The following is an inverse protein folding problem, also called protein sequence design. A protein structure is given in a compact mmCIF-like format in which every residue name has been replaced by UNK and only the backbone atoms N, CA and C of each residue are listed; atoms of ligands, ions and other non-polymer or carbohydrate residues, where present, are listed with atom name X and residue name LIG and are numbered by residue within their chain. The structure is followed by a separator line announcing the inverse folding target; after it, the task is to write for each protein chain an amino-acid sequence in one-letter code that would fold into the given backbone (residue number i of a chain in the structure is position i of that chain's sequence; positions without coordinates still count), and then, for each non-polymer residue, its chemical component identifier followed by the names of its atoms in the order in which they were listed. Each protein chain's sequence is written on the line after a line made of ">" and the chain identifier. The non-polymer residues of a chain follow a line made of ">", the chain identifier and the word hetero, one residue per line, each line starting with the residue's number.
data_IF_448425378458
#
_entry.id   IF_448425378458
#
_cell.length_a   1.000
_cell.length_b   1.000
_cell.length_c   1.000
_cell.angle_alpha   90.00
_cell.angle_beta   90.00
_cell.angle_gamma   90.00
#
_symmetry.space_group_name_H-M   'P 1'
#
loop_
_entity.id
_entity.type
_entity.pdbx_description
1 polymer ?
#
# COMPACT_ATOMS: atom_id res chain seq x y z
N UNK A 1 1.40 -21.30 16.35
CA UNK A 1 0.31 -20.27 16.06
C UNK A 1 -0.32 -20.31 14.45
N UNK A 2 -1.03 -21.00 14.29
CA UNK A 2 -1.76 -21.22 13.25
C UNK A 2 -2.82 -20.07 12.82
N UNK A 3 -2.16 -19.15 12.45
CA UNK A 3 -2.69 -17.61 11.41
C UNK A 3 -4.09 -18.81 10.39
N UNK A 4 -5.37 -18.69 10.81
CA UNK A 4 -6.02 -18.92 9.45
C UNK A 4 -5.23 -18.62 8.18
N UNK A 5 -5.30 -18.91 6.79
CA UNK A 5 -5.35 -19.01 5.70
C UNK A 5 -6.20 -17.83 4.96
N UNK A 6 -7.35 -18.03 5.34
CA UNK A 6 -8.21 -16.80 5.38
C UNK A 6 -7.91 -15.52 5.76
N UNK A 7 -7.48 -15.30 7.05
CA UNK A 7 -7.09 -14.08 7.85
C UNK A 7 -5.67 -13.50 7.01
N UNK A 8 -4.72 -14.13 7.11
CA UNK A 8 -4.30 -13.78 6.17
C UNK A 8 -4.33 -12.92 5.12
N UNK A 9 -5.03 -13.92 4.17
CA UNK A 9 -5.65 -13.52 2.77
C UNK A 9 -6.26 -11.83 2.72
N UNK A 10 -6.92 -11.87 4.04
CA UNK A 10 -7.91 -10.75 4.19
C UNK A 10 -6.83 -9.43 4.49
N UNK A 11 -6.16 -9.41 5.54
CA UNK A 11 -5.05 -8.54 5.61
C UNK A 11 -4.14 -8.09 4.99
N UNK A 12 -4.01 -9.09 3.87
CA UNK A 12 -2.83 -8.58 2.54
C UNK A 12 -3.49 -7.93 1.57
N UNK A 13 -4.84 -8.24 1.49
CA UNK A 13 -6.06 -7.72 0.70
C UNK A 13 -6.13 -6.47 0.70
N UNK A 14 -6.77 -6.08 2.40
CA UNK A 14 -6.42 -4.59 3.35
C UNK A 14 -5.66 -3.90 2.45
N UNK A 15 -4.88 -4.47 2.89
CA UNK A 15 -3.53 -3.46 2.78
C UNK A 15 -3.16 -3.28 1.74
N UNK A 16 -3.01 -4.12 -0.01
CA UNK A 16 -2.83 -3.69 -0.63
C UNK A 16 -3.71 -2.85 -1.91
N UNK A 17 -5.32 -3.03 -1.04
CA UNK A 17 -6.52 -1.96 -1.52
C UNK A 17 -5.78 -0.36 -0.85
N UNK A 18 -5.30 0.19 0.42
CA UNK A 18 -5.02 1.01 0.45
C UNK A 18 -3.80 1.38 -0.03
N UNK A 19 -2.68 0.37 -0.75
CA UNK A 19 -1.60 1.07 -1.48
C UNK A 19 -1.49 1.36 -2.77
N UNK A 20 -2.55 0.77 -3.22
CA UNK A 20 -3.66 1.25 -4.39
C UNK A 20 -4.31 2.77 -4.90
N UNK A 21 -5.38 2.32 -3.86
CA UNK A 21 -6.05 3.68 -3.47
C UNK A 21 -5.30 4.83 -2.95
N UNK A 22 -4.06 4.69 -2.42
CA UNK A 22 -3.53 6.02 -1.89
C UNK A 22 -2.64 6.49 -3.31
N UNK A 23 -1.86 5.88 -3.88
CA UNK A 23 -0.97 5.98 -4.82
C UNK A 23 -1.35 6.34 -6.04
N UNK A 24 -2.54 6.12 -6.34
CA UNK A 24 -3.56 6.45 -7.67
C UNK A 24 -4.10 7.77 -7.39
N UNK A 25 -4.54 7.85 -5.99
CA UNK A 25 -5.22 8.81 -5.83
C UNK A 25 -4.52 10.46 -5.37
N UNK A 26 -3.45 10.09 -5.22
CA UNK A 26 -2.49 11.76 -4.52
C UNK A 26 -2.23 12.09 -6.11
N UNK A 27 -2.20 11.25 -7.17
CA UNK A 27 -1.74 12.16 -8.30
C UNK A 27 -3.20 11.66 -9.40
N UNK A 28 -3.86 11.83 -8.44
CA UNK A 28 -5.85 11.92 -9.21
C UNK A 28 -5.77 11.18 -10.39
N UNK A 29 -5.48 10.11 -10.37
CA UNK A 29 -5.56 9.26 -11.73
C UNK A 29 -6.46 8.03 -11.50
N UNK A 30 -7.66 8.63 -12.23
CA UNK A 30 -8.88 7.56 -12.43
C UNK A 30 -8.67 6.85 -12.86
N UNK A 31 -8.99 5.27 -12.68
CA UNK A 31 -9.42 4.49 -13.33
C UNK A 31 -10.66 3.97 -13.39
N UNK A 32 -11.02 3.45 -14.43
CA UNK A 32 -12.42 2.14 -14.48
C UNK A 32 -12.28 1.33 -12.92
N UNK A 33 -13.43 1.03 -12.17
CA UNK A 33 -13.78 -0.02 -11.60
C UNK A 33 -12.34 -1.60 -12.21
N UNK A 34 -12.96 -1.72 -13.39
CA UNK A 34 -11.89 -3.31 -14.09
C UNK A 34 -10.92 -3.05 -14.02
N UNK A 35 -10.32 -2.08 -14.52
CA UNK A 35 -8.64 -1.73 -14.23
C UNK A 35 -8.29 -1.56 -12.90
N UNK A 36 -8.91 -1.00 -12.28
CA UNK A 36 -8.23 -1.00 -10.47
C UNK A 36 -8.36 -2.50 -9.75
N UNK A 37 -9.55 -3.03 -10.15
CA UNK A 37 -9.82 -4.54 -9.92
C UNK A 37 -8.76 -5.38 -10.15
N UNK A 38 -8.28 -5.24 -11.73
CA UNK A 38 -7.30 -5.84 -12.38
C UNK A 38 -6.12 -5.81 -11.66
N UNK A 39 -5.61 -4.50 -11.13
CA UNK A 39 -4.05 -4.06 -10.38
C UNK A 39 -4.01 -4.92 -9.44
N UNK A 40 -5.09 -4.59 -8.28
CA UNK A 40 -5.47 -5.45 -7.19
C UNK A 40 -5.32 -7.07 -7.26
N UNK A 41 -5.86 -7.03 -8.07
CA UNK A 41 -5.49 -8.80 -8.32
C UNK A 41 -4.25 -9.74 -8.52
N UNK A 42 -3.38 -8.75 -9.13
CA UNK A 42 -2.56 -8.89 -10.06
C UNK A 42 -1.07 -8.91 -8.90
N UNK A 43 -2.04 -7.06 -8.11
CA UNK A 43 -0.57 -7.02 -7.22
C UNK A 43 -0.81 -7.93 -5.93
N UNK A 44 -1.79 -7.86 -5.82
CA UNK A 44 -2.22 -9.10 -4.62
C UNK A 44 -1.58 -11.16 -4.10
N UNK A 45 -1.64 -11.49 -6.32
CA UNK A 45 -1.20 -12.44 -6.36
C UNK A 45 0.73 -12.81 -6.58
N UNK A 46 0.68 -11.56 -6.90
CA UNK A 46 2.28 -11.42 -6.56
C UNK A 46 3.17 -11.26 -5.47
N UNK A 47 2.14 -10.26 -4.48
CA UNK A 47 3.26 -10.38 -3.46
C UNK A 47 2.84 -11.77 -2.03
N UNK A 48 1.76 -12.59 -2.88
CA UNK A 48 1.79 -13.97 -2.44
C UNK A 48 3.17 -14.35 -2.60
N UNK A 49 3.25 -14.65 -4.32
CA UNK A 49 4.09 -15.55 -4.69
C UNK A 49 5.60 -14.99 -4.34
N UNK A 50 5.74 -13.73 -3.73
CA UNK A 50 7.18 -13.16 -3.45
C UNK A 50 7.15 -13.60 -2.02
N UNK A 51 6.24 -13.23 -1.20
CA UNK A 51 6.29 -13.94 0.17
C UNK A 51 6.57 -15.45 0.09
N UNK A 52 6.24 -16.52 -0.70
CA UNK A 52 6.20 -17.66 -0.77
C UNK A 52 7.96 -17.89 -1.15
N UNK A 53 8.22 -17.40 -2.13
CA UNK A 53 9.15 -17.43 -2.22
C UNK A 53 10.95 -16.60 -1.86
N UNK A 54 10.61 -15.30 -1.33
CA UNK A 54 11.54 -15.06 -0.03
C UNK A 54 10.93 -15.16 1.65
N UNK A 55 10.17 -16.15 2.22
CA UNK A 55 9.69 -16.27 2.97
C UNK A 55 10.34 -17.25 3.98
N UNK A 56 11.53 -17.69 3.41
CA UNK A 56 12.56 -18.51 4.23
C UNK A 56 13.89 -17.71 4.41
N UNK A 57 13.92 -16.60 4.45
CA UNK A 57 14.23 -15.27 4.49
C UNK A 57 14.47 -14.26 5.22
N UNK A 58 13.61 -14.26 5.96
CA UNK A 58 12.54 -13.67 7.09
C UNK A 58 13.43 -12.13 7.26
N UNK A 59 14.39 -12.64 7.83
CA UNK A 59 15.02 -10.88 8.73
C UNK A 59 15.39 -10.04 7.50
N UNK A 60 16.23 -10.17 6.92
CA UNK A 60 16.85 -9.00 5.80
C UNK A 60 16.43 -9.08 4.61
N UNK A 61 15.30 -9.20 4.35
CA UNK A 61 14.57 -9.50 2.74
C UNK A 61 13.32 -8.52 3.08
N UNK A 62 12.99 -7.77 4.26
CA UNK A 62 11.84 -6.86 3.70
C UNK A 62 12.27 -5.67 3.42
N UNK A 63 13.33 -5.29 3.19
CA UNK A 63 13.58 -3.93 2.47
C UNK A 63 13.55 -4.81 0.54
N UNK A 64 14.13 -5.89 0.61
CA UNK A 64 14.13 -6.30 -0.84
C UNK A 64 12.88 -6.91 -1.26
N UNK A 65 12.24 -7.50 -0.45
CA UNK A 65 10.45 -7.55 -0.38
C UNK A 65 9.82 -6.55 -1.17
N UNK A 66 10.01 -4.87 -0.30
CA UNK A 66 9.21 -3.73 -0.07
C UNK A 66 9.71 -3.37 -2.07
N UNK A 67 10.66 -3.45 -2.30
CA UNK A 67 11.58 -3.36 -3.12
C UNK A 67 10.95 -3.83 -4.72
N UNK A 68 11.13 -4.82 -4.54
CA UNK A 68 9.91 -5.70 -5.53
C UNK A 68 9.01 -5.47 -5.84
N UNK A 69 8.14 -5.59 -4.97
CA UNK A 69 6.82 -5.44 -4.84
C UNK A 69 6.22 -3.56 -5.54
N UNK A 70 7.50 -2.86 -4.89
CA UNK A 70 7.29 -1.34 -5.54
C UNK A 70 7.76 -1.72 -7.04
N UNK A 71 8.59 -2.14 -7.59
CA UNK A 71 8.75 -2.40 -9.28
C UNK A 71 7.07 -3.14 -10.04
N UNK A 72 6.84 -4.07 -8.98
CA UNK A 72 5.62 -4.61 -9.62
C UNK A 72 4.15 -3.69 -9.84
N UNK A 73 3.99 -2.60 -9.13
CA UNK A 73 3.10 -1.89 -8.56
C UNK A 73 3.41 -0.84 -9.79
N UNK A 74 5.19 -0.46 -10.17
CA UNK A 74 5.00 0.30 -11.29
C UNK A 74 4.28 0.04 -12.74
N UNK A 75 5.02 -1.06 -12.86
CA UNK A 75 4.18 -1.91 -13.76
C UNK A 75 3.19 -2.51 -14.04
N UNK A 76 2.35 -2.50 -12.83
CA UNK A 76 0.78 -2.50 -13.17
C UNK A 76 0.14 -1.64 -13.12
N UNK A 77 0.65 -0.16 -13.40
CA UNK A 77 0.47 1.19 -13.04
C UNK A 77 0.56 1.40 -14.81
N UNK A 78 1.99 1.46 -15.16
CA UNK A 78 2.02 1.53 -16.31
C UNK A 78 0.75 0.64 -17.36
N UNK A 79 1.03 -0.53 -17.52
CA UNK A 79 0.04 -1.55 -17.70
C UNK A 79 -1.28 -0.79 -17.90
N UNK A 80 -2.43 -0.96 -16.65
CA UNK A 80 -3.57 -0.87 -16.64
C UNK A 80 -4.03 0.47 -16.14
N UNK A 81 -3.29 1.70 -15.81
CA UNK A 81 -3.30 3.16 -15.91
C UNK A 81 -3.12 3.74 -16.93
N UNK A 82 -2.63 3.07 -17.70
CA UNK A 82 -2.15 3.78 -19.05
C UNK A 82 -1.32 5.48 -18.67
N UNK A 83 -0.46 5.67 -17.41
CA UNK A 83 0.27 6.69 -17.01
C UNK A 83 1.17 6.55 -18.20
N UNK A 84 2.11 8.08 -17.63
CA UNK A 84 3.70 7.53 -18.04
C UNK A 84 4.75 7.31 -17.02
N UNK A 85 5.58 7.05 -16.93
CA UNK A 85 6.79 5.63 -16.70
C UNK A 85 6.79 7.04 -15.14
N UNK A 86 7.45 8.02 -15.16
CA UNK A 86 7.28 9.16 -14.23
C UNK A 86 6.54 8.92 -12.78
N UNK A 87 5.36 9.32 -13.77
CA UNK A 87 4.41 9.38 -13.01
C UNK A 87 3.69 7.40 -12.06
N UNK A 88 3.76 6.89 -12.99
CA UNK A 88 3.94 5.40 -12.18
C UNK A 88 4.58 5.18 -11.23
N UNK A 89 5.88 5.68 -10.72
CA UNK A 89 7.15 5.66 -9.76
C UNK A 89 6.43 6.34 -8.80
N UNK A 90 6.20 7.73 -9.11
CA UNK A 90 5.80 8.88 -7.94
C UNK A 90 4.93 7.95 -7.53
N UNK A 91 3.65 7.60 -8.47
CA UNK A 91 2.44 7.13 -7.78
C UNK A 91 2.73 5.76 -6.52
N UNK A 92 3.33 4.94 -7.38
CA UNK A 92 3.80 3.74 -6.41
C UNK A 92 4.85 4.38 -5.11
N UNK A 93 5.58 5.11 -5.38
CA UNK A 93 6.46 5.81 -4.18
C UNK A 93 5.69 6.01 -3.13
N UNK A 94 5.03 6.99 -3.41
CA UNK A 94 4.08 8.13 -2.46
C UNK A 94 3.22 7.13 -2.16
N UNK A 95 2.55 6.06 -2.35
CA UNK A 95 1.55 5.21 -1.90
C UNK A 95 2.54 4.23 -0.81
N UNK A 96 3.68 3.79 -0.57
CA UNK A 96 4.77 2.64 -0.22
C UNK A 96 5.07 3.85 1.12
N UNK A 97 5.37 5.37 0.92
CA UNK A 97 5.62 6.26 2.13
C UNK A 97 4.58 6.41 2.85
N UNK A 98 3.46 6.63 2.06
CA UNK A 98 2.11 6.87 3.14
C UNK A 98 1.80 5.42 3.79
N UNK A 99 1.82 4.30 2.96
CA UNK A 99 1.61 3.47 4.14
C UNK A 99 2.20 2.76 5.21
N UNK A 100 3.59 3.19 5.03
CA UNK A 100 5.03 2.60 6.03
C UNK A 100 4.81 4.42 6.77
N UNK A 101 4.14 5.63 6.96
CA UNK A 101 4.05 6.34 7.76
C UNK A 101 2.71 6.17 8.50
N UNK A 102 2.00 5.68 7.83
CA UNK A 102 0.44 5.60 8.37
C UNK A 102 0.50 4.29 9.42
N UNK A 103 1.43 3.55 9.34
CA UNK A 103 2.13 2.30 9.88
C UNK A 103 2.57 2.99 11.31
N UNK A 104 3.36 3.82 10.93
CA UNK A 104 4.47 4.24 12.48
C UNK A 104 3.46 5.02 13.18
N UNK A 105 2.71 6.16 12.98
CA UNK A 105 1.97 7.19 13.39
C UNK A 105 1.06 5.74 13.97
N UNK A 106 0.51 4.85 13.34
CA UNK A 106 -0.81 4.14 14.36
C UNK A 106 -0.30 3.48 15.26
N UNK A 107 1.11 2.52 15.07
CA UNK A 107 1.76 1.93 16.37
C UNK A 107 2.06 2.56 17.40
N UNK A 108 2.71 3.78 17.17
CA UNK A 108 2.93 4.83 18.25
C UNK A 108 1.90 5.31 19.29
N UNK A 109 0.58 5.50 18.54
CA UNK A 109 -0.62 5.92 19.18
C UNK A 109 -1.20 4.85 19.99
N UNK A 110 -1.02 3.47 19.31
CA UNK A 110 -1.63 2.54 20.10
C UNK A 110 -0.62 2.16 21.64
N UNK A 111 0.53 2.21 21.33
CA UNK A 111 1.53 2.22 22.41
C UNK A 111 1.22 2.87 23.69
N UNK A 112 0.84 3.98 23.18
CA UNK A 112 0.85 5.45 24.41
C UNK A 112 -0.61 4.86 24.73
N UNK A 113 -1.90 4.99 24.03
CA UNK A 113 -2.84 4.94 24.25
C UNK A 113 -3.42 3.42 25.18
N UNK A 114 -3.13 2.36 24.82
CA UNK A 114 -3.26 1.13 25.40
C UNK A 114 -2.33 0.83 26.68
N UNK A 115 -1.03 1.39 26.78
CA UNK A 115 0.07 1.29 27.29
C UNK A 115 0.45 -0.39 27.36
N UNK A 116 -0.11 -1.09 26.03
CA UNK A 116 0.43 -2.46 25.70
C UNK A 116 1.87 -2.58 25.76
N UNK A 117 2.26 -3.77 26.48
CA UNK A 117 3.81 -4.06 25.93
C UNK A 117 2.94 -5.13 25.04
N UNK A 118 3.79 -4.45 23.35
CA UNK A 118 4.31 -5.12 22.10
C UNK A 118 3.86 -6.37 22.69
N UNK A 119 4.16 -7.14 23.44
CA UNK A 119 4.89 -8.57 23.63
C UNK A 119 3.27 -9.42 23.87
N UNK A 120 2.27 -8.86 24.69
CA UNK A 120 1.15 -9.35 24.53
C UNK A 120 0.16 -9.08 23.36
N UNK A 121 0.47 -7.93 22.74
CA UNK A 121 -0.39 -7.71 21.11
C UNK A 121 -0.03 -8.81 20.44
N UNK A 122 1.07 -9.64 20.11
CA UNK A 122 1.68 -10.53 19.28
C UNK A 122 1.38 -11.98 19.83
N UNK A 123 0.95 -12.13 21.01
CA UNK A 123 0.95 -13.37 21.61
C UNK A 123 -1.33 -13.72 21.43
N UNK A 124 -1.81 -12.82 21.19
CA UNK A 124 -3.34 -13.36 21.16
C UNK A 124 -3.65 -12.67 19.85
N UNK A 125 -4.08 -13.74 18.86
CA UNK A 125 -4.22 -13.90 17.40
C UNK A 125 -5.56 -12.80 17.09
N UNK A 126 -6.61 -12.65 18.73
CA UNK A 126 -7.53 -12.10 18.36
C UNK A 126 -7.51 -10.25 18.58
N UNK A 127 -6.75 -10.25 19.40
CA UNK A 127 -6.44 -8.63 19.56
C UNK A 127 -5.18 -7.82 18.62
N UNK A 128 -4.01 -9.30 18.29
CA UNK A 128 -3.71 -8.43 16.73
C UNK A 128 -4.94 -8.48 15.57
N UNK A 129 -6.02 -8.89 15.43
CA UNK A 129 -6.55 -8.60 14.35
C UNK A 129 -7.96 -7.82 14.50
N UNK A 130 -8.43 -7.30 15.69
CA UNK A 130 -9.08 -6.22 16.44
C UNK A 130 -8.49 -4.90 15.73
N UNK A 131 -6.76 -4.98 16.34
CA UNK A 131 -6.00 -3.80 16.45
C UNK A 131 -5.97 -3.54 15.13
N UNK A 132 -5.16 -4.43 13.93
CA UNK A 132 -5.23 -4.58 13.13
C UNK A 132 -6.81 -4.11 11.91
N UNK A 133 -7.45 -4.12 12.14
CA UNK A 133 -8.72 -4.05 11.31
C UNK A 133 -8.86 -2.32 11.86
N UNK A 134 -8.82 -1.98 13.03
CA UNK A 134 -9.15 -0.41 13.98
C UNK A 134 -8.03 0.76 13.47
N UNK A 135 -6.59 0.17 12.96
CA UNK A 135 -6.11 0.49 12.20
C UNK A 135 -5.95 1.08 10.51
N UNK A 136 -6.46 0.20 10.25
CA UNK A 136 -6.32 0.32 8.72
C UNK A 136 -7.73 0.66 8.38
N UNK A 137 -8.87 0.29 8.95
CA UNK A 137 -9.97 0.89 8.36
C UNK A 137 -10.23 2.31 8.46
N UNK A 138 -9.77 3.25 9.67
CA UNK A 138 -9.58 4.81 9.25
C UNK A 138 -8.49 5.02 8.18
N UNK A 139 -7.10 4.15 7.78
CA UNK A 139 -6.68 4.53 6.16
C UNK A 139 -6.53 4.11 4.95
N UNK A 140 -7.86 3.59 4.92
CA UNK A 140 -8.59 2.86 3.89
C UNK A 140 -9.94 4.19 4.20
N UNK A 141 -10.57 4.17 4.52
CA UNK A 141 -11.47 5.79 4.48
C UNK A 141 -10.78 6.67 3.86
N UNK A 142 -9.75 7.05 4.56
CA UNK A 142 -8.64 7.86 4.16
C UNK A 142 -8.29 7.88 2.25
N UNK A 143 -7.99 7.07 2.12
CA UNK A 143 -7.22 6.40 0.86
C UNK A 143 -9.02 6.27 -0.05
N UNK A 144 -9.56 6.28 0.09
CA UNK A 144 -11.12 5.81 -0.34
C UNK A 144 -11.47 7.53 -0.62
N UNK A 145 -11.00 8.23 0.60
CA UNK A 145 -11.60 9.88 0.11
C UNK A 145 -10.73 10.85 -0.77
N UNK A 146 -9.31 10.09 -0.70
CA UNK A 146 -7.70 11.34 -1.56
C UNK A 146 -8.36 10.76 -2.95
N UNK A 147 -8.34 9.28 -3.17
CA UNK A 147 -9.02 8.66 -4.55
C UNK A 147 -10.62 9.41 -5.01
N UNK A 148 -11.20 9.77 -4.42
CA UNK A 148 -12.73 10.28 -4.17
C UNK A 148 -12.93 12.05 -4.94
N UNK A 149 -12.46 12.56 -3.73
CA UNK A 149 -12.51 14.06 -3.79
C UNK A 149 -11.21 14.94 -4.26
N UNK A 150 -10.21 14.07 -5.36
CA UNK A 150 -9.20 14.90 -6.19
C UNK A 150 -8.50 15.81 -5.11
N UNK A 151 -7.67 14.79 -3.84
CA UNK A 151 -6.84 15.43 -3.33
C UNK A 151 -5.40 15.55 -4.11
N UNK A 152 -5.10 16.30 -5.06
CA UNK A 152 -4.28 16.94 -5.93
C UNK A 152 -3.02 17.41 -4.62
N UNK A 153 -1.95 16.45 -4.48
CA UNK A 153 -0.87 16.79 -3.57
C UNK A 153 0.50 17.33 -4.99
N UNK A 154 0.74 16.46 -5.80
CA UNK A 154 0.89 17.10 -7.16
C UNK A 154 0.50 17.02 -7.92
N UNK A 155 0.67 18.80 -9.16
CA UNK A 155 -0.18 19.18 -9.93
C UNK A 155 0.85 18.21 -10.91
N UNK A 156 0.65 17.23 -11.53
CA UNK A 156 1.83 16.79 -12.93
C UNK A 156 1.62 17.65 -13.98
N UNK A 157 0.66 17.78 -14.04
CA UNK A 157 0.22 18.93 -15.70
C UNK A 157 0.26 20.21 -15.78
N UNK A 158 0.72 20.55 -14.99
CA UNK A 158 1.05 22.40 -14.83
C UNK A 158 3.32 22.26 -14.81
N UNK A 159 3.30 22.52 -16.21
CA UNK A 159 4.42 23.04 -16.53
C UNK A 159 6.35 22.54 -15.96
N UNK A 160 6.79 21.67 -16.67
CA UNK A 160 8.25 21.94 -16.21
C UNK A 160 8.68 21.14 -17.47
N UNK A 161 8.64 20.55 -18.37
CA UNK A 161 8.92 20.29 -19.56
C UNK A 161 9.70 21.24 -20.61
N UNK A 162 9.87 22.63 -20.30
CA UNK A 162 10.39 23.27 -20.90
C UNK A 162 11.83 23.64 -20.91
N UNK A 163 12.49 22.79 -20.32
CA UNK A 163 13.92 23.22 -20.95
C UNK A 163 14.54 22.40 -22.01
N UNK A 164 14.21 22.82 -23.00
CA UNK A 164 15.14 23.93 -23.61
C UNK A 164 16.57 22.95 -24.32
N UNK A 165 16.43 23.18 -25.18
CA UNK A 165 17.35 23.10 -25.84
C UNK A 165 16.67 23.08 -27.55
N UNK A 166 16.81 24.35 -28.21
CA UNK A 166 16.69 24.50 -29.83
C UNK A 166 18.13 23.50 -30.24
#
# INVERSE_FOLDING_TARGET
>A
MQISIMKSLFFIYVKDLLLVYVGLGINSIKLSKMNYFKILLYFTAGEIIVTILLGKYITNIHVLKSYILCLLLILLYKRFANIDWLSAVISSLSGYVIYLLGGFINLQILSYFFSLKTDVILKSDYIYSIIFYLFNFPLLISAWLIYRFNFILFDLDDEEFKFGHK
#
